data_IF_850248625646
#
_entry.id   IF_850248625646
#
_cell.length_a   1.000
_cell.length_b   1.000
_cell.length_c   1.000
_cell.angle_alpha   90.00
_cell.angle_beta   90.00
_cell.angle_gamma   90.00
#
_symmetry.space_group_name_H-M   'P 1'
#
loop_
_entity.id
_entity.type
_entity.pdbx_description
1 polymer ?
#
# COMPACT_ATOMS: atom_id res chain seq x y z
N UNK A 1 -6.99 2.79 -22.32
CA UNK A 1 -6.19 3.68 -22.40
C UNK A 1 -4.95 3.66 -21.47
N UNK A 2 -3.83 3.22 -21.80
CA UNK A 2 -3.03 3.53 -20.21
C UNK A 2 -2.93 5.29 -19.93
N UNK A 3 -2.81 5.42 -18.90
CA UNK A 3 -3.04 6.44 -18.28
C UNK A 3 -1.66 7.32 -18.20
N UNK A 4 -1.07 7.69 -19.28
CA UNK A 4 0.56 8.34 -19.41
C UNK A 4 0.09 9.67 -19.04
N UNK A 5 0.51 9.66 -17.74
CA UNK A 5 0.83 11.27 -16.80
C UNK A 5 2.17 11.55 -16.92
N UNK A 6 2.50 11.83 -19.03
CA UNK A 6 3.52 12.79 -18.91
C UNK A 6 3.58 14.10 -18.57
N UNK A 7 4.07 14.03 -17.15
CA UNK A 7 4.47 15.00 -16.16
C UNK A 7 5.04 16.21 -16.97
N UNK A 8 5.16 16.29 -17.83
CA UNK A 8 5.16 17.62 -18.63
C UNK A 8 4.34 18.80 -18.80
N UNK A 9 4.20 19.76 -18.10
CA UNK A 9 3.61 21.19 -18.41
C UNK A 9 3.72 21.48 -19.59
N UNK A 10 2.47 22.15 -20.15
CA UNK A 10 2.01 22.43 -21.50
C UNK A 10 3.30 23.60 -21.47
N UNK A 11 4.21 24.39 -22.55
CA UNK A 11 4.77 25.54 -22.05
C UNK A 11 4.12 26.65 -22.85
N UNK A 12 2.93 26.04 -24.08
CA UNK A 12 2.25 27.39 -24.58
C UNK A 12 0.90 26.44 -24.77
N UNK A 13 -0.27 27.43 -25.15
CA UNK A 13 -1.40 27.45 -25.36
C UNK A 13 -2.53 27.99 -26.31
N UNK A 14 -3.17 27.47 -27.01
CA UNK A 14 -4.38 28.18 -27.87
C UNK A 14 -5.55 27.97 -27.62
N UNK A 15 -6.47 28.47 -27.97
CA UNK A 15 -7.73 28.76 -26.89
C UNK A 15 -8.41 28.79 -28.43
N UNK A 16 -9.34 28.21 -28.91
CA UNK A 16 -10.06 28.53 -30.40
C UNK A 16 -11.12 29.61 -29.85
N UNK A 17 -12.12 29.63 -31.36
CA UNK A 17 -13.20 30.73 -30.89
C UNK A 17 -14.49 29.52 -31.43
N UNK A 18 -15.62 30.38 -30.43
CA UNK A 18 -16.84 29.21 -30.44
C UNK A 18 -17.38 28.78 -31.50
N UNK A 19 -17.56 28.24 -31.66
CA UNK A 19 -18.00 27.43 -33.22
C UNK A 19 -19.21 26.53 -32.96
N UNK A 20 -20.19 26.62 -34.20
CA UNK A 20 -21.41 25.79 -33.75
C UNK A 20 -20.61 24.32 -34.36
N UNK A 21 -21.66 23.63 -33.76
CA UNK A 21 -21.06 21.93 -34.00
C UNK A 21 -22.72 21.25 -33.86
N UNK A 22 -22.22 20.10 -34.88
CA UNK A 22 -23.59 18.82 -34.78
C UNK A 22 -24.57 18.77 -33.57
N UNK A 23 -24.28 19.23 -32.38
CA UNK A 23 -25.13 19.05 -31.30
C UNK A 23 -24.68 20.28 -30.39
N UNK A 24 -24.91 21.53 -31.07
CA UNK A 24 -24.43 22.91 -30.06
C UNK A 24 -23.42 23.77 -30.25
N UNK A 25 -23.00 24.25 -29.69
CA UNK A 25 -21.73 24.78 -29.52
C UNK A 25 -20.58 24.17 -28.73
N UNK A 26 -19.17 24.88 -29.27
CA UNK A 26 -18.17 24.36 -28.79
C UNK A 26 -16.69 25.17 -29.34
N UNK A 27 -15.73 24.36 -28.52
CA UNK A 27 -14.63 25.07 -28.76
C UNK A 27 -13.26 24.03 -28.33
N UNK A 28 -12.02 24.91 -29.13
CA UNK A 28 -11.07 23.67 -28.80
C UNK A 28 -9.90 24.31 -28.46
N UNK A 29 -9.18 23.87 -27.30
CA UNK A 29 -8.06 24.18 -26.88
C UNK A 29 -6.94 23.33 -27.26
N UNK A 30 -6.04 23.73 -27.24
CA UNK A 30 -4.55 23.07 -28.14
C UNK A 30 -3.62 23.65 -26.91
N UNK A 31 -2.80 22.93 -26.24
CA UNK A 31 -2.11 22.83 -25.52
C UNK A 31 -0.77 21.85 -25.94
N UNK A 32 0.68 22.84 -26.05
CA UNK A 32 1.81 22.59 -26.39
C UNK A 32 3.13 22.09 -25.04
N UNK A 33 3.41 21.12 -25.89
CA UNK A 33 4.44 20.47 -24.45
C UNK A 33 5.42 20.33 -25.53
N UNK A 34 6.67 20.32 -24.48
CA UNK A 34 8.33 20.55 -24.47
C UNK A 34 9.08 19.56 -25.51
N UNK A 35 8.76 18.65 -25.87
CA UNK A 35 8.64 17.60 -26.43
C UNK A 35 8.34 17.73 -27.90
N UNK A 36 7.54 18.40 -28.27
CA UNK A 36 6.77 19.19 -29.04
C UNK A 36 5.53 18.65 -29.49
N UNK A 37 5.02 17.88 -28.69
CA UNK A 37 3.82 17.44 -28.62
C UNK A 37 2.70 18.31 -28.30
N UNK A 38 1.02 17.95 -28.80
CA UNK A 38 0.38 18.78 -29.03
C UNK A 38 -1.03 18.34 -28.47
N UNK A 39 -1.59 18.38 -27.36
CA UNK A 39 -2.98 18.08 -26.70
C UNK A 39 -4.39 19.15 -27.39
N UNK A 40 -5.14 18.02 -28.45
CA UNK A 40 -6.27 18.95 -28.42
C UNK A 40 -7.50 18.54 -27.74
N UNK A 41 -8.18 19.37 -26.88
CA UNK A 41 -9.10 19.02 -26.17
C UNK A 41 -10.46 19.72 -26.82
N UNK A 42 -11.27 19.56 -26.90
CA UNK A 42 -12.53 19.71 -27.61
C UNK A 42 -13.66 19.56 -26.00
N UNK A 43 -13.87 21.28 -26.25
CA UNK A 43 -15.05 21.41 -25.18
C UNK A 43 -16.81 21.52 -26.27
N UNK A 44 -17.65 20.93 -25.73
CA UNK A 44 -18.90 21.21 -26.45
C UNK A 44 -20.10 20.73 -26.03
N UNK A 45 -21.43 20.43 -26.09
CA UNK A 45 -22.49 20.48 -25.79
C UNK A 45 -22.89 21.77 -25.19
N UNK A 46 -22.76 22.98 -25.66
CA UNK A 46 -23.59 23.96 -24.95
C UNK A 46 -24.37 24.15 -25.76
N UNK A 47 -25.57 24.78 -24.91
CA UNK A 47 -26.88 25.00 -25.90
C UNK A 47 -26.85 26.46 -26.68
N UNK A 48 -26.18 27.48 -26.04
CA UNK A 48 -25.97 28.57 -26.80
C UNK A 48 -24.39 28.94 -26.85
N UNK A 49 -24.62 30.04 -28.14
CA UNK A 49 -23.03 30.51 -27.85
C UNK A 49 -22.55 31.41 -27.11
N UNK A 50 -23.31 31.87 -26.45
CA UNK A 50 -23.21 32.92 -24.81
C UNK A 50 -22.25 31.98 -23.58
N UNK A 51 -23.10 30.89 -23.73
CA UNK A 51 -23.02 29.56 -22.75
C UNK A 51 -21.67 29.16 -23.28
N UNK A 52 -21.20 28.65 -24.53
CA UNK A 52 -19.73 28.39 -24.75
C UNK A 52 -18.66 29.74 -24.38
N UNK A 53 -18.70 31.14 -24.81
CA UNK A 53 -18.00 31.87 -25.13
C UNK A 53 -17.82 31.98 -22.92
N UNK A 54 -19.02 31.90 -22.05
CA UNK A 54 -18.24 32.15 -20.92
C UNK A 54 -17.62 31.06 -20.62
N UNK A 55 -18.11 29.73 -20.99
CA UNK A 55 -16.64 28.70 -20.69
C UNK A 55 -15.65 28.38 -21.00
N UNK A 56 -15.46 29.01 -22.03
CA UNK A 56 -13.99 29.32 -22.89
C UNK A 56 -13.58 30.57 -22.11
N UNK A 57 -14.06 31.79 -21.50
CA UNK A 57 -13.26 32.68 -21.33
C UNK A 57 -13.06 32.19 -19.67
N UNK A 58 -13.34 31.55 -19.08
CA UNK A 58 -13.26 31.01 -17.79
C UNK A 58 -11.73 29.98 -18.06
N UNK A 59 -12.00 28.89 -19.38
CA UNK A 59 -10.83 28.33 -19.06
C UNK A 59 -9.79 29.08 -19.50
N UNK A 60 -10.36 30.02 -20.73
CA UNK A 60 -8.73 30.99 -20.38
C UNK A 60 -8.36 31.53 -19.56
N UNK A 61 -8.88 31.72 -18.24
CA UNK A 61 -8.08 32.53 -16.98
C UNK A 61 -7.75 31.64 -16.21
N UNK A 62 -8.01 30.17 -16.36
CA UNK A 62 -7.58 28.91 -15.79
C UNK A 62 -6.20 28.74 -16.50
N UNK A 63 -5.55 28.69 -17.71
CA UNK A 63 -4.81 28.98 -18.76
C UNK A 63 -3.83 29.82 -18.07
N UNK A 64 -4.58 31.16 -17.95
CA UNK A 64 -3.49 31.94 -17.20
C UNK A 64 -3.07 32.05 -15.91
N UNK A 65 -3.94 31.52 -15.26
CA UNK A 65 -3.49 31.32 -13.86
C UNK A 65 -2.88 29.99 -13.62
N UNK A 66 -2.56 29.54 -14.79
CA UNK A 66 -1.54 27.93 -14.81
C UNK A 66 -2.59 26.78 -13.72
N UNK A 67 -4.01 27.44 -13.58
CA UNK A 67 -4.21 26.04 -12.57
C UNK A 67 -5.69 25.50 -13.58
N UNK A 68 -5.68 25.46 -14.65
CA UNK A 68 -6.12 24.32 -15.79
C UNK A 68 -5.72 23.25 -15.94
N UNK A 69 -6.78 22.20 -15.79
CA UNK A 69 -6.70 20.40 -15.65
C UNK A 69 -6.89 19.94 -17.14
N UNK A 70 -5.76 19.44 -17.07
CA UNK A 70 -5.86 18.63 -18.71
C UNK A 70 -6.55 17.69 -18.92
N UNK A 71 -6.24 16.62 -17.30
CA UNK A 71 -7.22 15.43 -17.33
C UNK A 71 -8.47 15.55 -17.09
N UNK A 72 -9.69 15.95 -17.80
CA UNK A 72 -10.89 15.84 -17.32
C UNK A 72 -11.68 14.81 -17.33
N UNK A 73 -10.86 13.82 -17.77
CA UNK A 73 -11.86 12.34 -18.21
C UNK A 73 -11.20 10.90 -17.41
N UNK A 74 -10.30 11.46 -16.62
CA UNK A 74 -9.69 10.19 -15.48
C UNK A 74 -10.36 10.17 -14.46
N UNK A 75 -10.47 8.55 -14.66
CA UNK A 75 -11.70 7.92 -13.13
C UNK A 75 -10.69 7.92 -12.04
N UNK A 76 -11.35 7.89 -10.89
CA UNK A 76 -10.09 7.66 -9.99
C UNK A 76 -9.80 6.16 -9.65
N UNK A 77 -10.18 5.31 -10.07
CA UNK A 77 -9.53 4.21 -10.16
C UNK A 77 -8.73 4.27 -11.06
N UNK A 78 -8.32 4.93 -12.43
CA UNK A 78 -7.38 4.66 -13.48
C UNK A 78 -6.06 5.89 -12.63
N UNK A 79 -6.43 6.41 -11.54
CA UNK A 79 -5.39 7.16 -11.43
C UNK A 79 -4.91 6.70 -10.25
N UNK A 80 -5.63 5.85 -9.14
CA UNK A 80 -4.98 5.03 -8.34
C UNK A 80 -4.03 4.09 -8.90
N UNK A 81 -4.64 3.25 -9.53
CA UNK A 81 -3.49 2.02 -10.38
C UNK A 81 -1.97 2.90 -10.88
N UNK A 82 -2.37 3.67 -11.44
CA UNK A 82 -1.06 4.67 -12.12
C UNK A 82 -0.41 5.38 -10.45
N UNK A 83 -0.94 5.85 -9.97
CA UNK A 83 -0.31 6.79 -8.07
C UNK A 83 0.15 5.31 -7.59
N UNK A 84 -0.57 3.94 -7.69
CA UNK A 84 -0.02 3.27 -6.90
C UNK A 84 1.63 2.06 -7.62
N UNK A 85 1.34 2.69 -8.94
CA UNK A 85 2.32 1.43 -9.45
C UNK A 85 3.40 2.51 -9.74
N UNK A 86 3.47 3.68 -10.40
CA UNK A 86 4.77 4.48 -10.49
C UNK A 86 5.51 5.42 -9.44
N UNK A 87 4.34 5.60 -8.62
CA UNK A 87 4.60 6.51 -7.16
C UNK A 87 4.75 6.12 -5.75
N UNK A 88 4.10 4.73 -5.62
CA UNK A 88 3.50 4.52 -4.49
C UNK A 88 5.21 2.98 -4.36
N UNK A 89 5.91 2.24 -5.83
CA UNK A 89 5.64 1.21 -5.71
C UNK A 89 7.30 0.86 -5.74
N UNK A 90 8.28 2.57 -6.13
CA UNK A 90 9.71 2.54 -6.00
C UNK A 90 9.80 3.08 -4.31
N UNK A 91 8.74 3.40 -3.96
CA UNK A 91 9.04 4.43 -2.69
C UNK A 91 8.67 3.43 -1.29
N UNK A 92 8.29 2.60 -1.21
CA UNK A 92 7.50 1.59 -0.18
C UNK A 92 8.14 0.47 -0.22
N UNK A 93 7.93 -0.61 1.29
CA UNK A 93 8.37 -1.13 1.43
C UNK A 93 7.19 -2.32 0.48
N UNK A 94 7.45 -3.86 -0.37
CA UNK A 94 6.50 -4.53 -0.15
C UNK A 94 5.60 -4.64 0.04
N UNK A 95 5.38 -5.05 1.30
CA UNK A 95 4.32 -5.59 2.79
C UNK A 95 3.46 -4.09 2.37
N UNK A 96 3.84 -2.50 2.30
CA UNK A 96 3.44 -2.16 2.58
C UNK A 96 2.39 -1.65 1.16
N UNK A 97 3.07 -1.58 0.29
CA UNK A 97 2.56 -2.01 -1.27
C UNK A 97 1.49 -3.31 -1.66
N UNK A 98 1.75 -4.32 -0.84
CA UNK A 98 0.22 -4.95 -0.50
C UNK A 98 -0.64 -4.52 0.02
N UNK A 99 -0.44 -3.94 1.34
CA UNK A 99 -1.16 -3.51 2.04
C UNK A 99 -2.28 -2.12 1.58
N UNK A 100 -1.23 -1.44 0.90
CA UNK A 100 -1.75 -0.35 0.19
C UNK A 100 -2.92 -0.54 -1.04
N UNK A 101 -2.60 -1.65 -2.02
CA UNK A 101 -2.92 -2.18 -2.91
C UNK A 101 -4.26 -2.90 -2.50
N UNK A 102 -4.44 -3.55 -1.88
CA UNK A 102 -5.61 -4.60 -1.04
C UNK A 102 -6.58 -3.28 -0.51
N UNK A 103 -6.00 -2.09 0.28
CA UNK A 103 -6.91 -1.11 0.71
C UNK A 103 -7.55 -0.50 -0.59
N UNK A 104 -6.62 0.04 -1.78
CA UNK A 104 -7.54 0.86 -2.97
C UNK A 104 -8.55 -0.43 -3.34
N UNK A 105 -8.22 -1.59 -4.19
CA UNK A 105 -9.17 -2.14 -4.70
C UNK A 105 -10.11 -2.96 -4.08
N UNK A 106 -9.84 -2.77 -2.61
CA UNK A 106 -11.24 -3.82 -2.11
C UNK A 106 -12.13 -2.36 -1.29
N UNK A 107 -11.53 -1.16 -0.63
CA UNK A 107 -12.63 -0.33 -0.43
C UNK A 107 -12.16 0.93 -0.90
N UNK A 108 -11.42 1.69 -1.59
CA UNK A 108 -11.52 2.92 -2.38
C UNK A 108 -12.05 2.74 -3.40
N UNK A 109 -12.22 1.64 -4.34
CA UNK A 109 -12.17 1.60 -5.73
C UNK A 109 -13.61 1.42 -5.83
N UNK A 110 -14.26 0.87 -4.98
CA UNK A 110 -15.67 0.03 -4.89
C UNK A 110 -16.84 0.84 -4.97
N UNK A 111 -16.40 2.22 -4.04
CA UNK A 111 -17.17 3.56 -3.92
C UNK A 111 -17.05 4.17 -4.64
N UNK A 112 -15.78 5.06 -4.88
CA UNK A 112 -15.32 6.16 -5.67
C UNK A 112 -14.92 5.87 -7.22
N UNK A 113 -14.17 4.63 -7.25
CA UNK A 113 -13.66 4.66 -8.90
C UNK A 113 -14.01 4.76 -9.56
N UNK A 114 -15.65 4.72 -9.83
CA UNK A 114 -15.91 5.42 -11.22
C UNK A 114 -15.81 7.18 -11.34
N UNK A 115 -15.60 7.44 -10.17
CA UNK A 115 -15.99 8.92 -10.39
C UNK A 115 -14.76 9.52 -10.72
N UNK A 116 -15.06 10.87 -11.71
CA UNK A 116 -14.12 11.63 -12.12
C UNK A 116 -12.85 12.36 -11.71
N UNK A 117 -11.67 12.03 -11.57
CA UNK A 117 -10.62 12.98 -10.48
C UNK A 117 -11.42 14.70 -10.38
N UNK A 118 -12.14 14.66 -11.55
CA UNK A 118 -12.62 16.79 -11.34
C UNK A 118 -13.83 16.61 -11.15
N UNK A 119 -14.58 15.38 -10.73
CA UNK A 119 -15.59 15.49 -10.31
C UNK A 119 -15.74 14.81 -8.93
N UNK A 120 -14.36 14.91 -8.39
CA UNK A 120 -14.66 14.27 -7.04
C UNK A 120 -14.57 15.04 -5.89
N UNK A 121 -15.48 14.79 -5.07
CA UNK A 121 -15.81 16.31 -4.35
C UNK A 121 -15.56 15.74 -2.71
N UNK A 122 -15.54 16.42 -2.06
CA UNK A 122 -15.32 16.24 0.00
C UNK A 122 -16.60 15.07 0.12
N UNK A 123 -17.66 15.41 -0.31
CA UNK A 123 -18.88 14.55 -0.03
C UNK A 123 -18.56 13.25 -0.07
N UNK A 124 -18.26 12.84 -1.19
CA UNK A 124 -17.62 11.20 -1.57
C UNK A 124 -16.63 10.82 -0.88
N UNK A 125 -15.44 11.75 -0.29
CA UNK A 125 -14.67 11.55 0.81
C UNK A 125 -15.37 11.33 2.09
N UNK A 126 -15.74 12.21 2.50
CA UNK A 126 -16.77 12.09 3.84
C UNK A 126 -17.79 10.27 3.73
N UNK A 127 -18.49 9.67 3.00
CA UNK A 127 -19.33 9.09 2.18
C UNK A 127 -18.24 7.57 2.49
N UNK A 128 -17.03 7.79 1.80
CA UNK A 128 -16.03 6.63 1.68
C UNK A 128 -15.68 6.17 3.27
N UNK A 129 -15.34 7.16 4.08
CA UNK A 129 -14.45 7.53 5.59
C UNK A 129 -15.67 6.67 6.31
N UNK A 130 -16.73 7.03 6.01
CA UNK A 130 -18.17 6.87 6.66
C UNK A 130 -18.25 5.04 6.53
N UNK A 131 -18.22 4.41 5.41
CA UNK A 131 -18.47 3.40 5.03
C UNK A 131 -17.44 1.84 5.64
N UNK A 132 -16.05 3.03 5.42
CA UNK A 132 -14.98 1.63 5.64
C UNK A 132 -14.98 1.39 7.28
N UNK A 133 -15.40 3.15 8.05
CA UNK A 133 -15.48 3.42 9.67
C UNK A 133 -16.32 2.35 10.06
N UNK A 134 -17.00 2.26 9.46
CA UNK A 134 -18.30 0.81 10.08
C UNK A 134 -17.98 -0.44 10.08
N UNK A 135 -17.18 -0.85 9.08
CA UNK A 135 -16.16 -1.99 8.73
C UNK A 135 -15.14 -2.52 9.76
N UNK A 136 -14.11 -0.95 9.59
CA UNK A 136 -13.05 -0.81 10.86
C UNK A 136 -12.74 0.02 11.01
N UNK A 137 -12.17 0.76 11.79
CA UNK A 137 -11.53 2.07 12.32
C UNK A 137 -9.87 2.09 11.46
N UNK A 138 -9.80 0.72 11.80
CA UNK A 138 -8.01 0.82 11.73
C UNK A 138 -8.07 1.22 9.83
N UNK A 139 -9.18 0.12 9.01
CA UNK A 139 -9.03 0.30 7.41
C UNK A 139 -9.25 1.84 7.35
N UNK A 140 -10.39 2.23 7.72
CA UNK A 140 -10.78 4.00 7.97
C UNK A 140 -9.47 4.84 7.47
N UNK A 141 -9.06 4.56 8.73
CA UNK A 141 -7.51 5.55 8.95
C UNK A 141 -6.59 5.32 7.68
N UNK A 142 -6.39 3.85 7.27
CA UNK A 142 -5.59 3.61 6.76
C UNK A 142 -6.21 3.88 4.97
N UNK A 143 -7.13 4.38 5.05
CA UNK A 143 -8.10 4.63 3.80
C UNK A 143 -8.03 6.55 3.90
N UNK A 144 -8.22 6.94 4.78
CA UNK A 144 -7.66 8.30 4.93
C UNK A 144 -6.22 8.62 4.81
N UNK A 145 -5.49 7.88 5.10
CA UNK A 145 -3.78 8.28 4.94
C UNK A 145 -3.58 8.46 3.14
N UNK A 146 -4.15 6.93 2.32
CA UNK A 146 -4.31 6.89 1.00
C UNK A 146 -4.65 7.96 0.30
N UNK A 147 -6.19 8.42 0.41
CA UNK A 147 -6.56 9.52 0.15
C UNK A 147 -5.82 10.73 0.32
N UNK A 148 -5.26 10.64 1.56
CA UNK A 148 -4.78 12.72 1.91
C UNK A 148 -2.90 12.31 0.78
N UNK A 149 -2.49 11.29 0.44
CA UNK A 149 -1.32 11.18 0.19
C UNK A 149 -1.65 11.16 -1.54
N UNK A 150 -2.79 10.45 -1.85
CA UNK A 150 -2.30 10.48 -3.39
C UNK A 150 -3.53 11.49 -4.07
N UNK A 151 -4.58 12.58 -2.95
CA UNK A 151 -4.93 13.39 -3.29
C UNK A 151 -3.64 14.95 -3.27
N UNK A 152 -2.81 14.74 -2.41
CA UNK A 152 -1.72 15.53 -1.96
C UNK A 152 -1.05 15.63 -3.83
N UNK A 153 -0.72 14.54 -4.38
CA UNK A 153 0.21 14.13 -5.27
C UNK A 153 -0.72 14.55 -6.54
N UNK A 154 -2.11 14.06 -6.45
CA UNK A 154 -3.04 14.42 -8.05
C UNK A 154 -3.02 16.03 -7.82
N UNK A 155 -2.99 16.96 -6.82
CA UNK A 155 -2.42 18.42 -6.83
C UNK A 155 -1.30 18.85 -7.36
N UNK A 156 -0.09 18.39 -6.90
CA UNK A 156 0.86 18.73 -7.07
C UNK A 156 1.21 18.57 -8.69
N UNK A 157 0.72 17.47 -9.21
CA UNK A 157 0.91 17.01 -10.52
C UNK A 157 0.05 17.78 -11.61
N UNK A 158 -1.09 18.62 -11.04
CA UNK A 158 -2.21 19.50 -11.74
C UNK A 158 -2.93 18.57 -12.32
N UNK A 159 -3.33 17.52 -11.71
CA UNK A 159 -4.45 16.47 -12.03
C UNK A 159 -5.68 16.50 -11.66
N UNK A 160 -5.38 17.80 -10.82
CA UNK A 160 -7.03 18.32 -9.58
C UNK A 160 -6.86 20.06 -9.38
N UNK A 161 -7.45 20.73 -9.50
CA UNK A 161 -7.30 22.17 -8.72
C UNK A 161 -7.67 22.38 -7.12
N UNK A 162 -8.10 21.38 -6.99
CA UNK A 162 -8.74 21.08 -5.27
C UNK A 162 -8.46 20.22 -4.59
N UNK A 163 -8.27 19.84 -3.69
CA UNK A 163 -7.67 18.39 -2.97
C UNK A 163 -9.20 18.15 -2.27
N UNK A 164 -10.09 16.82 -2.46
CA UNK A 164 -11.15 17.21 -2.13
C UNK A 164 -10.88 16.34 -0.49
N UNK A 165 -10.01 15.58 -0.41
CA UNK A 165 -9.63 15.01 0.84
C UNK A 165 -9.20 15.83 1.95
N UNK A 166 -8.95 17.03 1.08
CA UNK A 166 -8.17 17.99 2.51
C UNK A 166 -8.76 18.00 3.90
N UNK A 167 -8.31 17.74 5.13
CA UNK A 167 -8.71 18.12 6.02
C UNK A 167 -10.11 17.60 6.42
N UNK A 168 -10.59 16.70 5.72
CA UNK A 168 -11.70 15.64 5.77
C UNK A 168 -11.46 14.59 7.15
N UNK A 169 -12.54 14.72 8.06
CA UNK A 169 -12.05 14.58 9.30
C UNK A 169 -12.70 12.52 9.11
N UNK A 170 -12.06 11.99 10.22
CA UNK A 170 -13.01 10.13 9.77
C UNK A 170 -14.05 10.67 10.79
N UNK A 171 -15.34 9.75 10.46
CA UNK A 171 -16.38 9.93 11.88
C UNK A 171 -16.14 9.50 13.10
N UNK A 172 -16.94 10.07 13.59
CA UNK A 172 -17.04 9.80 15.36
C UNK A 172 -17.76 8.73 15.29
N UNK A 173 -16.80 7.37 15.79
CA UNK A 173 -17.47 6.36 15.89
C UNK A 173 -17.94 5.88 16.96
N UNK A 174 -18.91 6.63 17.85
CA UNK A 174 -19.41 5.78 19.16
C UNK A 174 -19.51 4.24 19.52
N UNK A 175 -17.82 4.22 19.81
CA UNK A 175 -17.86 2.32 20.05
C UNK A 175 -18.60 2.75 20.97
N UNK A 176 -19.75 1.22 20.70
CA UNK A 176 -20.78 0.20 21.28
C UNK A 176 -19.54 0.25 22.50
N UNK A 177 -19.88 0.40 23.67
CA UNK A 177 -19.48 0.42 25.03
C UNK A 177 -18.38 -1.29 24.90
N UNK A 178 -18.94 -2.21 24.12
CA UNK A 178 -18.39 -3.30 23.44
C UNK A 178 -16.56 -3.20 23.39
N UNK A 179 -16.76 -1.77 22.03
CA UNK A 179 -15.37 -1.57 22.09
C UNK A 179 -14.57 -0.89 22.58
N UNK A 180 -14.77 -0.13 24.05
CA UNK A 180 -14.14 0.33 25.00
C UNK A 180 -13.62 -0.79 26.22
N UNK A 181 -13.73 -1.98 26.11
CA UNK A 181 -13.15 -2.64 26.85
C UNK A 181 -12.30 -3.43 25.99
N UNK A 182 -11.68 -2.98 25.24
CA UNK A 182 -10.30 -2.94 24.40
C UNK A 182 -9.40 -1.84 24.80
N UNK A 183 -9.97 -1.09 26.41
CA UNK A 183 -9.13 -0.36 26.28
C UNK A 183 -7.98 -0.87 26.98
N UNK A 184 -6.69 -0.74 26.96
CA UNK A 184 -5.75 -0.92 27.78
C UNK A 184 -5.26 -2.00 28.38
N UNK A 185 -6.06 -2.64 29.17
CA UNK A 185 -6.33 -3.87 30.08
C UNK A 185 -6.10 -5.15 29.34
N UNK A 186 -6.68 -5.19 28.45
CA UNK A 186 -6.35 -6.81 27.80
C UNK A 186 -5.47 -7.03 26.26
N UNK A 187 -4.22 -6.53 26.41
CA UNK A 187 -3.44 -6.95 26.06
C UNK A 187 -3.37 -8.75 26.15
N UNK A 188 -4.57 -9.15 26.06
CA UNK A 188 -4.05 -10.90 26.38
C UNK A 188 -2.67 -11.31 25.89
N UNK A 189 -1.81 -10.91 26.99
CA UNK A 189 -0.27 -11.31 27.34
C UNK A 189 -0.51 -13.38 27.71
N UNK A 190 -0.15 -13.92 27.70
CA UNK A 190 -0.04 -15.43 27.90
C UNK A 190 0.44 -15.49 29.09
N UNK A 191 0.05 -15.74 30.24
CA UNK A 191 0.54 -16.35 31.65
C UNK A 191 1.97 -17.46 31.69
N UNK A 192 2.52 -17.58 32.53
CA UNK A 192 3.78 -18.25 32.42
C UNK A 192 2.88 -19.86 32.10
N UNK A 193 2.26 -20.21 33.03
CA UNK A 193 1.46 -21.56 32.78
C UNK A 193 1.22 -21.25 31.67
N UNK A 194 0.30 -20.79 31.15
CA UNK A 194 0.22 -21.04 29.29
C UNK A 194 0.91 -21.07 28.56
N UNK A 195 2.37 -20.54 28.85
CA UNK A 195 3.51 -20.07 28.04
C UNK A 195 4.20 -21.66 27.63
N UNK A 196 4.30 -22.16 29.36
CA UNK A 196 4.97 -23.89 29.39
C UNK A 196 4.09 -24.81 28.99
N UNK A 197 2.69 -24.31 28.89
CA UNK A 197 1.95 -25.53 28.05
C UNK A 197 1.66 -25.45 26.74
N UNK A 198 1.88 -24.28 26.17
CA UNK A 198 2.46 -24.02 24.78
C UNK A 198 3.63 -24.33 24.45
N UNK A 199 4.71 -24.33 25.04
CA UNK A 199 6.10 -24.98 24.46
C UNK A 199 5.82 -26.51 24.85
N UNK A 200 5.11 -27.30 25.90
CA UNK A 200 4.68 -28.67 25.50
C UNK A 200 3.92 -28.80 24.78
N UNK A 201 2.98 -28.38 24.33
CA UNK A 201 1.90 -28.81 23.19
C UNK A 201 2.39 -28.67 21.79
N UNK A 202 3.50 -27.96 21.68
CA UNK A 202 4.42 -27.99 20.17
C UNK A 202 5.22 -28.51 19.87
N UNK A 203 6.09 -29.62 21.23
CA UNK A 203 6.93 -30.21 21.14
C UNK A 203 7.20 -31.27 19.35
N UNK A 204 6.06 -31.99 18.95
CA UNK A 204 5.90 -32.81 18.54
C UNK A 204 5.29 -32.26 17.11
N UNK A 205 5.61 -31.04 16.74
CA UNK A 205 4.69 -30.19 15.43
C UNK A 205 5.75 -29.60 14.74
N UNK A 206 5.42 -29.00 13.67
CA UNK A 206 6.60 -28.24 12.75
C UNK A 206 6.85 -27.17 13.40
N UNK A 207 6.16 -26.23 14.00
CA UNK A 207 5.81 -25.29 14.79
C UNK A 207 6.33 -25.24 15.72
N UNK A 208 7.36 -25.83 16.50
CA UNK A 208 7.91 -26.22 18.11
C UNK A 208 9.50 -24.71 18.00
N UNK A 209 10.08 -24.74 16.91
CA UNK A 209 10.94 -23.72 16.74
C UNK A 209 10.56 -22.60 16.49
N UNK A 210 9.85 -22.31 15.90
CA UNK A 210 8.54 -21.11 15.92
C UNK A 210 8.29 -20.54 17.46
N UNK A 211 8.18 -21.22 18.02
CA UNK A 211 7.07 -21.38 19.02
C UNK A 211 8.09 -20.74 20.02
N UNK A 212 9.67 -21.35 20.44
CA UNK A 212 10.66 -21.19 21.36
C UNK A 212 11.00 -19.96 20.78
N UNK A 213 11.16 -19.81 19.73
CA UNK A 213 12.14 -17.78 19.35
C UNK A 213 11.26 -17.44 19.31
N UNK A 214 9.97 -17.74 19.39
CA UNK A 214 8.82 -16.04 19.69
C UNK A 214 8.57 -15.87 21.49
N UNK A 215 8.52 -16.77 21.78
CA UNK A 215 8.32 -16.99 23.42
C UNK A 215 9.60 -16.62 24.26
N UNK A 216 10.99 -17.07 23.57
CA UNK A 216 11.72 -17.30 24.84
C UNK A 216 12.99 -16.10 24.20
N UNK A 217 12.66 -16.12 22.90
CA UNK A 217 14.03 -14.86 22.04
C UNK A 217 13.16 -13.72 22.13
N UNK A 218 11.90 -13.60 22.03
CA UNK A 218 11.15 -12.22 22.20
C UNK A 218 11.26 -11.66 20.09
N UNK A 219 11.51 -12.95 19.11
CA UNK A 219 11.89 -12.32 17.94
C UNK A 219 10.23 -12.60 17.08
N UNK A 220 10.61 -11.37 16.07
CA UNK A 220 9.11 -11.19 15.28
C UNK A 220 8.83 -12.13 14.34
N UNK A 221 7.50 -12.44 13.81
CA UNK A 221 6.89 -13.51 13.25
C UNK A 221 8.42 -13.40 11.78
N UNK A 222 8.23 -12.49 11.41
CA UNK A 222 9.76 -12.76 10.03
C UNK A 222 10.92 -12.71 10.43
N UNK A 223 11.15 -12.52 11.33
CA UNK A 223 12.79 -12.47 12.36
C UNK A 223 12.56 -14.05 12.00
N UNK A 224 11.49 -14.54 12.98
CA UNK A 224 11.81 -16.34 13.08
C UNK A 224 12.32 -16.89 11.81
N UNK A 225 11.27 -16.72 11.06
CA UNK A 225 11.25 -17.68 9.47
C UNK A 225 12.95 -17.13 9.15
N UNK A 226 13.39 -15.73 8.92
CA UNK A 226 14.84 -15.85 8.34
C UNK A 226 15.89 -15.73 9.71
N UNK A 227 15.87 -16.68 10.33
CA UNK A 227 16.48 -17.12 11.35
C UNK A 227 17.42 -18.08 10.50
N UNK A 228 18.79 -18.23 10.22
CA UNK A 228 19.50 -19.66 9.76
C UNK A 228 20.65 -19.67 11.15
N UNK A 229 20.55 -21.57 10.47
CA UNK A 229 21.93 -22.21 11.60
C UNK A 229 23.26 -21.25 11.34
N UNK A 230 23.54 -20.72 10.16
CA UNK A 230 25.05 -20.08 10.47
C UNK A 230 24.88 -18.47 11.11
N UNK A 231 23.63 -17.82 11.87
CA UNK A 231 23.02 -17.03 12.54
C UNK A 231 23.99 -17.04 14.12
N UNK A 232 24.18 -18.54 14.02
CA UNK A 232 24.23 -19.04 15.85
C UNK A 232 25.71 -19.07 16.29
N UNK A 233 26.34 -18.29 17.00
CA UNK A 233 27.58 -18.99 17.68
C UNK A 233 27.30 -19.62 18.71
N UNK A 234 27.79 -20.43 18.34
CA UNK A 234 27.54 -22.36 18.91
C UNK A 234 28.64 -21.90 20.38
N UNK A 235 29.85 -21.09 20.44
CA UNK A 235 30.87 -21.14 21.61
C UNK A 235 30.21 -20.34 22.58
N UNK A 236 29.91 -18.90 22.49
CA UNK A 236 28.84 -17.75 22.98
C UNK A 236 27.37 -18.34 23.28
N UNK A 237 27.31 -18.73 22.69
CA UNK A 237 25.25 -19.38 22.66
C UNK A 237 25.14 -18.31 22.32
N UNK A 238 24.92 -17.59 21.40
CA UNK A 238 24.11 -16.51 21.02
C UNK A 238 24.03 -15.97 19.55
N UNK A 239 22.39 -15.60 19.37
CA UNK A 239 22.10 -15.55 17.88
C UNK A 239 22.02 -13.69 17.19
N UNK A 240 22.36 -13.61 16.17
CA UNK A 240 22.47 -12.69 15.31
C UNK A 240 21.35 -12.44 14.47
N UNK A 241 20.95 -11.67 14.53
CA UNK A 241 19.58 -11.10 14.31
C UNK A 241 19.99 -10.08 13.12
N UNK A 242 19.69 -10.61 11.87
CA UNK A 242 20.23 -9.83 10.94
C UNK A 242 19.17 -9.66 9.69
N UNK A 243 18.38 -10.51 9.57
CA UNK A 243 17.03 -10.12 8.70
C UNK A 243 16.18 -10.95 8.72
N UNK A 244 15.70 -10.53 8.12
CA UNK A 244 14.02 -10.76 8.20
C UNK A 244 13.54 -12.07 6.91
N UNK A 245 12.44 -12.95 7.24
CA UNK A 245 11.84 -13.27 5.79
C UNK A 245 10.81 -12.74 5.30
N UNK A 246 10.55 -12.45 4.31
CA UNK A 246 9.02 -11.78 3.66
C UNK A 246 8.39 -12.09 2.65
N UNK A 247 7.04 -11.69 2.78
CA UNK A 247 6.26 -12.12 1.16
C UNK A 247 7.01 -10.97 0.17
N UNK A 248 6.98 -11.04 -0.96
CA UNK A 248 6.73 -10.38 -2.19
C UNK A 248 5.76 -10.52 -3.10
N UNK A 249 4.71 -9.52 -3.00
CA UNK A 249 3.52 -10.03 -4.34
C UNK A 249 4.23 -9.78 -5.75
N UNK A 250 3.92 -11.03 -6.19
CA UNK A 250 4.05 -11.10 -7.80
C UNK A 250 3.51 -10.59 -8.49
N UNK A 251 2.71 -9.35 -8.40
CA UNK A 251 1.51 -8.84 -9.17
C UNK A 251 1.62 -7.52 -9.26
N UNK A 252 1.27 -6.87 -10.55
CA UNK A 252 1.45 -5.73 -10.84
C UNK A 252 0.04 -5.10 -9.72
N UNK A 253 -0.32 -3.67 -9.76
CA UNK A 253 -1.65 -2.68 -8.65
C UNK A 253 -2.84 -3.08 -9.28
N UNK A 254 -2.67 -3.78 -10.99
CA UNK A 254 -4.33 -3.84 -11.16
C UNK A 254 -4.68 -5.33 -10.88
N UNK A 255 -3.86 -6.32 -10.27
CA UNK A 255 -4.25 -8.11 -10.41
C UNK A 255 -4.31 -7.65 -8.53
N UNK A 256 -4.70 -7.17 -8.09
CA UNK A 256 -4.81 -6.89 -6.52
C UNK A 256 -6.41 -7.65 -6.35
N UNK A 257 -6.76 -8.34 -5.31
CA UNK A 257 -5.84 -8.41 -4.08
C UNK A 257 -4.80 -10.01 -4.81
N UNK A 258 -3.46 -10.09 -4.57
CA UNK A 258 -2.22 -10.43 -4.91
C UNK A 258 -2.39 -11.88 -4.50
N UNK A 259 -2.35 -13.37 -5.41
CA UNK A 259 -3.09 -14.27 -5.25
C UNK A 259 -1.46 -15.37 -5.09
N UNK A 260 -0.66 -14.36 -5.67
CA UNK A 260 1.28 -15.80 -5.36
C UNK A 260 1.90 -14.34 -5.03
N UNK A 261 2.66 -14.46 -4.43
CA UNK A 261 4.21 -14.47 -3.45
C UNK A 261 5.59 -15.24 -3.32
N UNK A 262 6.54 -14.57 -3.62
CA UNK A 262 7.48 -15.32 -3.47
C UNK A 262 8.36 -14.59 -1.99
N UNK A 263 8.84 -15.32 -1.65
CA UNK A 263 9.83 -15.32 -0.26
C UNK A 263 10.83 -14.90 -0.92
N UNK A 264 11.10 -13.76 0.28
CA UNK A 264 12.22 -13.07 -0.02
C UNK A 264 13.16 -12.72 1.38
N UNK A 265 14.36 -12.83 1.33
CA UNK A 265 14.99 -11.68 2.37
C UNK A 265 14.91 -10.45 2.21
N UNK A 266 14.76 -10.08 3.58
CA UNK A 266 14.52 -8.12 3.44
C UNK A 266 15.55 -7.98 4.79
N UNK A 267 16.54 -6.72 4.91
CA UNK A 267 16.72 -6.33 5.47
C UNK A 267 16.09 -5.84 7.01
N UNK A 268 16.12 -5.99 7.82
CA UNK A 268 15.56 -5.72 9.19
C UNK A 268 15.07 -3.87 9.14
N UNK A 269 14.12 -3.53 9.11
CA UNK A 269 13.37 -2.44 9.30
C UNK A 269 14.41 -1.00 9.67
N UNK A 270 14.96 -1.02 10.71
CA UNK A 270 15.64 -0.24 11.45
C UNK A 270 17.46 -0.35 11.92
N UNK A 271 18.14 0.46 11.69
CA UNK A 271 19.41 -0.11 12.54
C UNK A 271 19.37 -0.47 13.97
N UNK A 272 18.24 -0.56 14.74
CA UNK A 272 18.08 -0.80 16.84
C UNK A 272 17.72 -2.15 16.15
N UNK A 273 16.92 -2.37 15.08
CA UNK A 273 16.56 -3.94 14.86
C UNK A 273 18.06 -5.20 14.87
N UNK A 274 18.93 -4.84 14.47
CA UNK A 274 20.27 -5.36 14.62
C UNK A 274 20.79 -5.72 16.04
N UNK A 275 20.78 -6.77 16.48
CA UNK A 275 20.79 -7.27 17.30
C UNK A 275 21.73 -8.41 17.57
N UNK A 276 22.31 -9.07 18.58
CA UNK A 276 22.73 -10.34 19.42
C UNK A 276 21.93 -10.53 20.81
N UNK A 277 21.54 -11.80 20.37
CA UNK A 277 20.52 -12.48 21.48
C UNK A 277 21.16 -13.10 22.27
N UNK A 278 21.39 -13.62 23.28
CA UNK A 278 21.90 -14.63 24.41
C UNK A 278 20.35 -15.78 24.16
N UNK A 279 21.03 -17.25 23.91
CA UNK A 279 20.54 -18.38 24.09
C UNK A 279 20.06 -19.24 24.99
N UNK A 280 19.01 -19.25 25.42
CA UNK A 280 18.95 -19.62 26.90
C UNK A 280 19.39 -21.85 26.49
N UNK A 281 19.55 -22.01 27.48
CA UNK A 281 20.21 -23.97 27.17
C UNK A 281 18.99 -24.42 26.64
N UNK A 282 17.44 -24.91 26.94
CA UNK A 282 16.57 -25.42 26.29
C UNK A 282 16.51 -25.17 25.16
N UNK A 283 16.56 -23.23 24.67
CA UNK A 283 16.38 -23.27 23.00
C UNK A 283 17.51 -23.98 22.42
N UNK A 284 19.00 -23.93 23.03
CA UNK A 284 20.27 -24.32 22.31
C UNK A 284 20.01 -25.63 21.98
N UNK A 285 19.64 -26.49 22.91
CA UNK A 285 19.47 -27.67 23.07
C UNK A 285 18.48 -28.15 21.58
N UNK A 286 17.38 -27.49 21.68
CA UNK A 286 16.45 -27.72 20.79
C UNK A 286 16.59 -27.09 19.24
N UNK A 287 17.86 -26.00 18.99
CA UNK A 287 18.72 -26.14 17.92
C UNK A 287 19.82 -26.78 17.70
N UNK A 288 20.28 -27.86 18.53
CA UNK A 288 20.87 -28.72 18.27
C UNK A 288 20.45 -30.30 17.88
N UNK A 289 19.16 -30.41 18.24
CA UNK A 289 18.38 -31.43 17.89
C UNK A 289 17.58 -31.18 16.11
N UNK A 290 17.17 -30.12 16.18
CA UNK A 290 16.59 -29.67 15.03
C UNK A 290 17.51 -29.62 13.83
N UNK A 291 19.03 -29.38 14.13
CA UNK A 291 19.96 -29.32 12.90
C UNK A 291 20.03 -30.78 12.64
N UNK A 292 20.25 -31.78 13.76
CA UNK A 292 20.34 -33.31 13.49
C UNK A 292 19.10 -33.54 11.97
N UNK A 293 17.68 -33.14 12.60
CA UNK A 293 17.22 -33.50 11.61
C UNK A 293 17.06 -32.93 10.12
N UNK A 294 17.24 -31.83 10.72
CA UNK A 294 17.72 -30.68 8.83
C UNK A 294 18.94 -31.31 8.30
N UNK A 295 20.05 -32.11 9.02
CA UNK A 295 21.36 -32.69 8.51
C UNK A 295 20.72 -34.47 7.68
N UNK A 296 19.67 -34.88 8.65
CA UNK A 296 19.08 -35.96 8.05
C UNK A 296 18.43 -36.06 6.94
N UNK A 297 17.69 -35.36 7.02
CA UNK A 297 16.54 -35.04 5.48
C UNK A 297 17.52 -34.56 4.73
N UNK A 298 18.25 -33.54 4.83
CA UNK A 298 19.38 -33.20 3.62
C UNK A 298 19.94 -34.93 3.31
N UNK A 299 20.29 -35.47 3.86
CA UNK A 299 21.32 -37.11 3.47
C UNK A 299 20.18 -37.62 2.59
N UNK A 300 18.52 -37.70 3.00
CA UNK A 300 17.97 -38.61 2.70
C UNK A 300 17.45 -38.62 1.36
N UNK A 301 17.30 -36.89 0.95
CA UNK A 301 16.67 -36.17 -0.24
C UNK A 301 17.51 -35.26 -1.12
N UNK A 302 18.71 -35.41 -1.36
CA UNK A 302 19.33 -34.30 -1.75
C UNK A 302 19.14 -33.87 -3.16
N UNK A 303 18.50 -34.16 -4.06
CA UNK A 303 17.89 -33.95 -5.07
C UNK A 303 16.33 -32.74 -4.90
N UNK A 304 15.62 -33.31 -4.17
CA UNK A 304 14.73 -32.10 -3.42
C UNK A 304 14.73 -31.44 -2.42
N UNK A 305 15.78 -31.81 -1.77
CA UNK A 305 16.18 -30.89 -0.48
C UNK A 305 17.19 -29.04 -0.65
N UNK A 306 15.84 -28.34 -0.74
CA UNK A 306 16.69 -27.12 -0.78
C UNK A 306 16.98 -26.52 0.33
N UNK A 307 18.94 -26.60 0.33
CA UNK A 307 19.91 -26.20 1.32
C UNK A 307 19.68 -24.84 1.42
N UNK A 308 18.91 -24.04 2.11
CA UNK A 308 18.80 -22.42 2.47
C UNK A 308 18.95 -21.83 3.67
N UNK A 309 19.44 -23.22 4.49
CA UNK A 309 20.13 -23.21 6.01
C UNK A 309 19.48 -22.37 7.04
N UNK A 310 17.99 -22.43 6.84
CA UNK A 310 17.20 -21.89 7.67
C UNK A 310 16.53 -22.72 8.64
N UNK A 311 16.55 -22.37 10.10
CA UNK A 311 15.95 -23.01 11.16
C UNK A 311 14.59 -23.34 10.96
N UNK A 312 13.50 -22.53 10.89
CA UNK A 312 12.08 -22.30 10.60
C UNK A 312 11.56 -22.53 8.94
N UNK A 313 12.00 -23.32 8.08
CA UNK A 313 11.44 -23.23 6.98
C UNK A 313 10.72 -24.48 6.57
#
# INVERSE_FOLDING_TARGET
MKFDLKTQRYVDWKVHNVTHIKNGYGYRVVLFYMDGTEVVQQKSGFSTKKAASADRDKTMGELYAGTYVVYSNVKMKDFLEFWLEEEMRPRITSGSYETYGNTVYNHIIPTIGQIKMTELKRSHVQELYKETAVRSVSVARLVKTIMNTSMRYALTKKIISVNPAQDVPLPKIVAKKEYHTRSIDVKKTLTVEQILRLIEASKDTPIHMQVLFAVLLGLRRCEINGVKYSDIDYINRTLRVERQLGKKPNTKAKDFPAKTFTKQEIKLKTPSSYRIIPIPDYVFEAILEERKIYEKNRRRRPAAFQDLDYICC
#
